data_IF_973426592888
#
_entry.id   IF_973426592888
#
_cell.length_a   1.000
_cell.length_b   1.000
_cell.length_c   1.000
_cell.angle_alpha   90.00
_cell.angle_beta   90.00
_cell.angle_gamma   90.00
#
_symmetry.space_group_name_H-M   'P 1'
#
loop_
_entity.id
_entity.type
_entity.pdbx_description
1 polymer ?
#
# COMPACT_ATOMS: atom_id res chain seq x y z
N UNK A 1 -8.23 -8.09 -13.65
CA UNK A 1 -6.67 -8.75 -12.67
C UNK A 1 -6.28 -9.62 -12.85
N UNK A 2 -5.08 -10.06 -12.04
CA UNK A 2 -3.96 -10.74 -12.31
C UNK A 2 -4.70 -12.20 -11.51
N UNK A 3 -4.10 -13.66 -11.85
CA UNK A 3 -5.04 -14.38 -10.80
C UNK A 3 -4.26 -14.26 -9.35
N UNK A 4 -3.16 -14.29 -8.92
CA UNK A 4 -2.73 -14.22 -7.42
C UNK A 4 -3.63 -13.05 -7.09
N UNK A 5 -4.07 -11.70 -7.85
CA UNK A 5 -4.64 -11.20 -6.65
C UNK A 5 -6.11 -11.41 -6.48
N UNK A 6 -6.95 -12.44 -7.78
CA UNK A 6 -8.00 -12.77 -7.34
C UNK A 6 -8.19 -14.01 -6.63
N UNK A 7 -7.04 -14.74 -6.67
CA UNK A 7 -7.09 -15.89 -5.24
C UNK A 7 -6.98 -15.34 -3.82
N UNK A 8 -6.26 -13.93 -3.92
CA UNK A 8 -5.99 -13.58 -2.70
C UNK A 8 -7.62 -12.73 -2.21
N UNK A 9 -8.05 -12.12 -3.36
CA UNK A 9 -9.25 -11.23 -2.91
C UNK A 9 -10.46 -12.39 -2.73
N UNK A 10 -10.65 -13.85 -3.08
CA UNK A 10 -11.10 -14.51 -2.83
C UNK A 10 -11.06 -14.94 -1.40
N UNK A 11 -10.02 -15.53 -1.05
CA UNK A 11 -9.15 -15.96 0.38
C UNK A 11 -9.52 -15.05 0.99
N UNK A 12 -9.57 -13.44 1.11
CA UNK A 12 -10.18 -12.14 2.24
C UNK A 12 -11.74 -12.37 2.39
N UNK A 13 -12.27 -13.15 1.03
CA UNK A 13 -13.57 -12.96 1.18
C UNK A 13 -13.68 -14.38 2.14
N UNK A 14 -13.34 -15.37 2.08
CA UNK A 14 -13.59 -16.68 3.04
C UNK A 14 -13.25 -16.25 4.03
N UNK A 15 -11.83 -15.80 4.25
CA UNK A 15 -11.48 -15.20 5.64
C UNK A 15 -12.51 -14.43 6.56
N UNK A 16 -13.14 -13.29 5.95
CA UNK A 16 -14.27 -12.67 6.77
C UNK A 16 -15.09 -13.52 6.94
N UNK A 17 -15.69 -14.78 6.25
CA UNK A 17 -16.60 -15.47 6.44
C UNK A 17 -16.35 -16.79 7.84
N UNK A 18 -14.91 -16.69 8.23
CA UNK A 18 -14.11 -17.69 9.58
C UNK A 18 -15.60 -17.60 10.50
N UNK A 19 -15.48 -18.57 10.93
CA UNK A 19 -15.95 -19.14 12.40
C UNK A 19 -15.62 -19.83 13.08
N UNK A 20 -16.27 -20.43 13.95
CA UNK A 20 -15.08 -21.63 15.05
C UNK A 20 -15.29 -22.77 14.12
N UNK A 21 -15.94 -23.09 13.59
CA UNK A 21 -16.27 -24.14 12.52
C UNK A 21 -15.18 -24.72 11.30
N UNK A 22 -15.70 -23.39 10.74
CA UNK A 22 -15.26 -23.49 9.08
C UNK A 22 -13.82 -23.04 9.81
N UNK A 23 -12.96 -22.34 10.64
CA UNK A 23 -11.91 -21.83 10.58
C UNK A 23 -10.53 -22.61 9.78
N UNK A 24 -10.89 -23.99 10.48
CA UNK A 24 -9.27 -25.37 9.97
C UNK A 24 -9.49 -24.96 8.16
N UNK A 25 -10.42 -25.14 7.83
CA UNK A 25 -10.69 -25.49 6.53
C UNK A 25 -10.52 -24.46 5.11
N UNK A 26 -10.64 -23.11 6.54
CA UNK A 26 -10.78 -21.60 5.75
C UNK A 26 -8.72 -21.38 5.78
N UNK A 27 -7.99 -21.72 6.73
CA UNK A 27 -6.69 -21.42 6.93
C UNK A 27 -5.85 -22.58 5.82
N UNK A 28 -6.39 -23.98 5.56
CA UNK A 28 -5.88 -24.54 4.87
C UNK A 28 -6.03 -24.61 3.38
N UNK A 29 -7.26 -24.10 3.07
CA UNK A 29 -7.10 -23.14 1.94
C UNK A 29 -6.53 -21.94 1.77
N UNK A 30 -6.30 -21.26 2.23
CA UNK A 30 -5.34 -20.15 2.48
C UNK A 30 -3.94 -20.69 2.32
N UNK A 31 -3.39 -21.39 2.99
CA UNK A 31 -2.42 -22.16 3.28
C UNK A 31 -1.58 -22.26 1.45
N UNK A 32 -2.69 -23.33 1.46
CA UNK A 32 -2.75 -23.94 -0.16
C UNK A 32 -1.89 -22.60 -1.15
N UNK A 33 -3.08 -21.78 -1.53
CA UNK A 33 -3.07 -20.21 -1.68
C UNK A 33 -1.81 -19.72 -2.34
N UNK A 34 -1.18 -19.47 -0.80
CA UNK A 34 0.14 -19.03 -0.01
C UNK A 34 1.01 -20.05 -1.34
N UNK A 35 0.90 -21.44 -0.75
CA UNK A 35 2.14 -22.14 -1.63
C UNK A 35 2.36 -21.86 -3.26
N UNK A 36 0.38 -22.07 -3.75
CA UNK A 36 0.56 -22.16 -5.11
C UNK A 36 1.22 -20.51 -5.68
N UNK A 37 1.23 -19.99 -4.96
CA UNK A 37 1.93 -18.52 -5.12
C UNK A 37 3.18 -18.13 -5.04
N UNK A 38 3.78 -18.95 -4.06
CA UNK A 38 5.05 -18.93 -3.77
C UNK A 38 5.47 -19.65 -4.71
N UNK A 39 5.34 -20.95 -4.96
CA UNK A 39 5.73 -21.84 -5.92
C UNK A 39 5.34 -21.66 -7.70
N UNK A 40 5.19 -20.27 -7.77
CA UNK A 40 4.98 -19.62 -9.28
C UNK A 40 6.28 -19.41 -9.34
N UNK A 41 6.30 -19.27 -10.75
CA UNK A 41 7.39 -18.51 -11.61
C UNK A 41 7.40 -17.30 -10.46
N UNK A 42 8.26 -16.67 -10.73
CA UNK A 42 8.89 -14.99 -10.47
C UNK A 42 8.21 -14.24 -11.94
N UNK A 43 7.35 -13.18 -11.10
CA UNK A 43 6.53 -11.92 -12.32
C UNK A 43 7.61 -11.31 -12.45
N UNK A 44 7.02 -11.02 -14.42
CA UNK A 44 8.30 -10.37 -15.29
C UNK A 44 7.86 -9.11 -15.77
N UNK A 45 6.19 -8.37 -15.45
CA UNK A 45 5.58 -7.44 -15.89
C UNK A 45 5.29 -6.77 -14.67
N UNK A 46 5.60 -5.45 -14.65
CA UNK A 46 4.95 -4.50 -13.49
C UNK A 46 3.91 -4.93 -12.45
N UNK A 47 2.50 -5.13 -13.64
CA UNK A 47 1.45 -5.64 -12.93
C UNK A 47 1.77 -6.62 -12.67
N UNK A 48 1.77 -7.56 -12.74
CA UNK A 48 1.88 -9.15 -11.96
C UNK A 48 3.18 -9.05 -11.06
N UNK A 49 4.27 -8.23 -10.84
CA UNK A 49 5.11 -7.81 -9.85
C UNK A 49 3.84 -7.06 -8.50
N UNK A 50 3.44 -6.37 -9.38
CA UNK A 50 2.67 -5.46 -8.15
C UNK A 50 1.34 -6.26 -7.61
N UNK A 51 0.86 -7.30 -8.62
CA UNK A 51 -0.28 -8.12 -7.79
C UNK A 51 0.10 -9.20 -7.43
N UNK A 52 1.13 -9.71 -7.21
CA UNK A 52 1.74 -11.00 -6.62
C UNK A 52 2.25 -10.27 -4.86
N UNK A 53 3.12 -9.05 -5.39
CA UNK A 53 2.92 -8.52 -3.80
C UNK A 53 1.55 -8.03 -2.87
N UNK A 54 1.11 -7.30 -3.34
CA UNK A 54 -0.23 -7.04 -3.11
C UNK A 54 -0.76 -8.48 -2.48
N UNK A 55 -0.99 -9.27 -3.43
CA UNK A 55 -1.23 -10.63 -2.77
C UNK A 55 -0.47 -11.45 -1.28
N UNK A 56 0.72 -11.35 -1.74
CA UNK A 56 1.13 -11.67 -0.65
C UNK A 56 1.15 -10.81 1.14
N UNK A 57 1.53 -9.13 0.57
CA UNK A 57 0.58 -8.95 1.73
C UNK A 57 -0.63 -9.29 2.21
N UNK A 58 -1.81 -9.14 1.56
CA UNK A 58 -3.08 -9.40 2.54
C UNK A 58 -3.22 -10.81 2.87
N UNK A 59 -2.36 -12.05 2.53
CA UNK A 59 -1.84 -12.99 3.32
C UNK A 59 -1.21 -13.03 4.13
N UNK A 60 -0.39 -12.20 3.95
CA UNK A 60 0.40 -11.67 5.77
C UNK A 60 -0.29 -10.93 6.67
N UNK A 61 -1.26 -10.32 6.27
CA UNK A 61 -2.22 -9.34 6.71
C UNK A 61 -3.29 -10.97 7.84
N UNK A 62 -3.58 -11.19 6.99
CA UNK A 62 -4.54 -12.11 7.48
C UNK A 62 -3.41 -13.22 8.62
N UNK A 63 -2.87 -14.12 8.49
CA UNK A 63 -1.97 -15.10 9.11
C UNK A 63 -0.88 -14.55 10.56
N UNK A 64 -0.59 -13.06 10.24
CA UNK A 64 0.46 -12.78 11.51
C UNK A 64 -1.29 -12.23 12.57
N UNK A 65 -1.81 -11.60 12.10
CA UNK A 65 -3.35 -10.87 13.06
C UNK A 65 -4.50 -11.72 13.45
N UNK A 66 -4.76 -12.73 12.48
CA UNK A 66 -5.76 -13.39 13.02
C UNK A 66 -5.44 -13.94 14.18
N UNK A 67 -4.43 -13.94 15.24
CA UNK A 67 -4.75 -14.68 16.73
C UNK A 67 -4.11 -16.23 16.84
N UNK A 68 -4.25 -17.23 15.53
CA UNK A 68 -3.71 -18.39 15.51
C UNK A 68 -2.14 -18.41 15.26
N UNK A 69 -1.92 -19.65 16.24
CA UNK A 69 -0.14 -19.32 16.56
C UNK A 69 0.12 -20.23 15.46
N UNK A 70 -0.38 -21.31 14.99
CA UNK A 70 0.33 -21.83 13.78
C UNK A 70 -0.04 -21.03 12.38
N UNK A 71 -0.86 -20.27 11.91
CA UNK A 71 -0.85 -19.50 10.67
C UNK A 71 0.16 -18.35 11.08
N UNK A 72 0.20 -17.57 12.11
CA UNK A 72 1.57 -17.07 12.33
C UNK A 72 2.79 -17.47 12.53
N UNK A 73 3.05 -18.42 12.88
CA UNK A 73 4.47 -18.92 12.80
C UNK A 73 4.75 -19.28 10.76
N UNK A 74 3.56 -19.83 10.09
CA UNK A 74 3.92 -20.41 9.12
C UNK A 74 3.99 -18.81 8.24
N UNK A 75 3.16 -17.61 8.56
CA UNK A 75 3.85 -16.26 8.15
C UNK A 75 5.11 -15.81 8.20
N UNK A 76 5.28 -15.94 9.39
CA UNK A 76 6.80 -15.41 9.77
C UNK A 76 7.89 -15.96 8.61
N UNK A 77 7.69 -17.53 8.69
CA UNK A 77 8.54 -17.95 7.90
C UNK A 77 8.61 -17.35 6.38
N UNK A 78 7.51 -16.67 5.75
CA UNK A 78 7.65 -16.20 4.55
C UNK A 78 8.15 -14.45 4.13
N UNK A 79 8.35 -14.08 5.69
CA UNK A 79 8.97 -12.70 5.52
C UNK A 79 9.93 -12.69 4.76
N UNK A 80 10.97 -13.14 4.70
CA UNK A 80 12.12 -13.08 3.56
C UNK A 80 11.16 -12.91 2.04
N UNK A 81 9.67 -13.51 2.04
CA UNK A 81 9.92 -13.56 0.30
C UNK A 81 8.30 -12.21 -0.06
N UNK A 82 8.44 -12.03 0.89
CA UNK A 82 7.71 -10.20 0.90
C UNK A 82 8.58 -9.18 0.53
N UNK A 83 9.63 -9.05 1.23
CA UNK A 83 11.08 -8.27 1.20
C UNK A 83 11.18 -8.85 -0.05
N UNK A 84 12.02 -10.22 -0.80
CA UNK A 84 12.58 -10.46 -2.00
C UNK A 84 11.49 -9.68 -3.02
N UNK A 85 9.88 -10.21 -2.51
CA UNK A 85 8.90 -9.39 -3.99
C UNK A 85 8.78 -7.70 -3.89
N UNK A 86 9.26 -7.58 -2.86
CA UNK A 86 8.77 -5.80 -2.55
C UNK A 86 10.26 -5.26 -3.33
N UNK A 87 11.55 -5.71 -3.21
CA UNK A 87 12.88 -5.53 -3.81
C UNK A 87 12.54 -5.71 -5.32
N UNK A 88 11.75 -6.71 -5.82
CA UNK A 88 11.36 -6.77 -7.47
C UNK A 88 10.25 -5.91 -7.77
N UNK A 89 10.24 -5.30 -7.16
CA UNK A 89 8.42 -4.43 -7.49
C UNK A 89 9.37 -2.51 -7.35
N UNK A 90 10.67 -2.95 -6.83
CA UNK A 90 11.62 -1.69 -6.84
C UNK A 90 12.42 -1.18 -7.99
N UNK A 91 12.65 -1.83 -8.97
CA UNK A 91 13.11 -2.26 -10.46
C UNK A 91 12.25 -1.53 -11.47
N UNK A 92 10.79 -1.28 -11.25
CA UNK A 92 9.98 -0.88 -11.86
C UNK A 92 9.09 0.43 -11.68
N UNK A 93 9.23 0.56 -10.11
CA UNK A 93 9.07 2.27 -9.64
C UNK A 93 10.00 3.17 -9.79
N UNK A 94 9.18 4.20 -10.45
CA UNK A 94 10.18 5.49 -10.78
C UNK A 94 9.69 6.40 -9.62
N UNK A 95 10.63 6.89 -8.80
CA UNK A 95 10.79 8.23 -8.04
C UNK A 95 10.80 9.44 -8.31
N UNK A 96 11.61 9.82 -9.58
CA UNK A 96 12.16 10.98 -9.90
C UNK A 96 10.63 11.54 -10.01
N UNK A 97 10.22 12.65 -9.42
CA UNK A 97 9.35 13.98 -10.01
C UNK A 97 9.46 14.72 -11.18
N UNK A 98 11.03 14.70 -11.87
CA UNK A 98 10.90 15.67 -13.08
C UNK A 98 10.57 15.30 -14.04
N UNK A 99 9.65 16.40 -14.66
CA UNK A 99 8.81 15.69 -15.98
C UNK A 99 7.07 15.68 -15.35
N UNK A 100 7.13 16.05 -14.04
CA UNK A 100 5.26 15.76 -13.66
C UNK A 100 4.62 17.37 -14.88
N UNK A 101 3.63 17.16 -15.18
CA UNK A 101 2.67 17.99 -15.83
C UNK A 101 2.05 19.30 -15.26
N UNK A 102 2.64 20.50 -14.83
CA UNK A 102 2.11 21.52 -13.95
C UNK A 102 0.60 21.83 -14.76
N UNK A 103 0.14 21.22 -16.02
CA UNK A 103 -1.07 21.02 -16.20
C UNK A 103 -1.59 19.86 -17.49
N UNK A 104 -2.48 19.27 -16.92
CA UNK A 104 -3.29 17.92 -18.07
C UNK A 104 -4.28 18.71 -19.24
N UNK A 105 -3.58 18.02 -20.24
CA UNK A 105 -4.63 19.12 -21.20
C UNK A 105 -5.91 18.44 -21.28
N UNK A 106 -7.26 19.33 -21.65
CA UNK A 106 -8.73 18.56 -21.21
C UNK A 106 -9.48 17.92 -22.80
N UNK A 107 -8.98 18.51 -24.12
CA UNK A 107 -9.02 18.35 -25.10
C UNK A 107 -7.82 18.06 -25.60
N UNK A 108 -7.32 17.35 -26.79
CA UNK A 108 -7.63 16.21 -26.91
C UNK A 108 -7.55 15.59 -25.33
N UNK A 109 -8.24 14.39 -24.87
CA UNK A 109 -8.34 13.99 -23.69
C UNK A 109 -7.11 12.31 -23.81
N UNK A 110 -6.75 11.76 -24.97
CA UNK A 110 -5.76 11.13 -24.99
C UNK A 110 -4.34 11.32 -23.70
N UNK A 111 -3.20 12.36 -23.72
CA UNK A 111 -2.18 12.58 -23.52
C UNK A 111 -2.62 12.42 -21.66
N UNK A 112 -3.71 13.14 -21.41
CA UNK A 112 -4.49 13.04 -19.79
C UNK A 112 -4.85 11.57 -19.07
N UNK A 113 -5.12 10.49 -20.22
CA UNK A 113 -5.62 9.42 -19.99
C UNK A 113 -4.39 8.63 -20.02
N UNK A 114 -3.55 8.36 -21.32
CA UNK A 114 -2.51 8.10 -20.57
C UNK A 114 -1.49 8.14 -19.26
N UNK A 115 -1.43 9.57 -19.32
CA UNK A 115 -0.29 10.14 -18.16
C UNK A 115 -1.43 9.43 -16.75
N UNK A 116 -2.75 9.77 -16.52
CA UNK A 116 -3.37 9.31 -15.14
C UNK A 116 -3.20 7.75 -14.82
N UNK A 117 -2.87 6.74 -16.25
CA UNK A 117 -3.12 5.74 -16.40
C UNK A 117 -1.44 5.13 -15.73
N UNK A 118 -0.33 5.89 -16.08
CA UNK A 118 0.70 5.64 -15.58
C UNK A 118 0.96 6.27 -14.45
N UNK A 119 0.54 7.15 -13.98
CA UNK A 119 0.14 7.28 -12.47
C UNK A 119 -0.17 6.75 -11.53
N UNK A 120 -1.71 6.22 -12.17
CA UNK A 120 -2.23 4.92 -11.00
C UNK A 120 -0.78 3.53 -10.58
N UNK A 121 -0.50 3.27 -12.14
CA UNK A 121 -0.01 2.21 -12.02
C UNK A 121 1.49 2.66 -10.99
N UNK A 122 2.27 3.64 -11.45
CA UNK A 122 3.53 4.37 -10.49
C UNK A 122 3.27 4.44 -9.13
N UNK A 123 2.35 4.93 -8.55
CA UNK A 123 1.69 5.51 -7.48
C UNK A 123 1.00 3.73 -6.85
N UNK A 124 0.55 3.11 -7.36
CA UNK A 124 0.30 1.74 -6.87
C UNK A 124 1.78 0.88 -6.47
N UNK A 125 3.02 0.44 -7.33
CA UNK A 125 4.03 0.79 -6.98
C UNK A 125 4.53 0.91 -6.35
N UNK A 126 4.64 2.33 -5.69
CA UNK A 126 5.50 2.97 -4.74
C UNK A 126 4.62 2.87 -3.37
N UNK A 127 3.23 2.87 -3.61
CA UNK A 127 2.83 2.80 -1.83
C UNK A 127 2.85 1.21 -1.78
N UNK A 128 3.05 -0.16 -2.64
CA UNK A 128 2.49 -1.13 -2.44
C UNK A 128 3.96 -1.68 -1.81
N UNK A 129 5.43 -1.25 -1.91
CA UNK A 129 6.64 -1.40 -1.88
C UNK A 129 7.05 -0.54 -0.67
N UNK A 130 6.52 0.70 0.04
CA UNK A 130 6.08 1.25 1.27
C UNK A 130 5.54 0.24 1.90
N UNK A 131 3.96 0.07 2.08
CA UNK A 131 3.33 -0.96 2.85
C UNK A 131 4.15 -2.23 3.05
N UNK A 132 4.68 -2.80 2.10
CA UNK A 132 5.19 -4.39 2.18
C UNK A 132 6.62 -3.59 3.66
N UNK A 133 7.19 -3.05 3.48
CA UNK A 133 8.58 -3.17 4.43
C UNK A 133 7.39 -2.39 5.67
N UNK A 134 6.63 -1.26 5.70
CA UNK A 134 6.02 -0.95 6.62
C UNK A 134 5.19 -2.04 7.49
N UNK A 135 4.60 -2.78 6.88
CA UNK A 135 4.24 -4.41 7.53
C UNK A 135 5.34 -5.32 8.43
N UNK A 136 6.07 -5.70 7.65
CA UNK A 136 7.12 -6.67 7.86
C UNK A 136 8.16 -5.74 9.82
N UNK A 137 8.11 -4.30 9.31
CA UNK A 137 8.64 -3.69 10.36
C UNK A 137 8.09 -3.56 11.61
N UNK A 138 6.59 -3.14 11.35
CA UNK A 138 5.68 -2.99 11.90
C UNK A 138 5.19 -4.67 12.70
N UNK A 139 5.23 -5.33 12.28
CA UNK A 139 5.38 -6.69 12.93
C UNK A 139 6.29 -7.13 13.79
N UNK A 140 8.04 -6.93 13.19
CA UNK A 140 8.48 -7.03 14.27
C UNK A 140 9.38 -6.21 15.22
N UNK A 141 8.43 -5.48 15.30
CA UNK A 141 8.62 -4.88 16.48
C UNK A 141 7.66 -4.82 17.28
N UNK A 142 6.15 -5.39 16.78
CA UNK A 142 5.40 -5.87 18.10
C UNK A 142 5.89 -7.31 18.63
N UNK A 143 6.37 -7.88 17.75
CA UNK A 143 7.04 -9.03 18.36
C UNK A 143 8.27 -9.20 18.67
N UNK A 144 8.70 -8.10 19.29
CA UNK A 144 10.13 -7.74 20.47
C UNK A 144 11.26 -8.18 19.64
N UNK A 145 11.07 -7.76 18.47
CA UNK A 145 12.76 -8.04 17.71
C UNK A 145 13.23 -6.72 18.23
N UNK A 146 14.18 -6.94 19.21
CA UNK A 146 15.14 -5.69 19.43
C UNK A 146 16.44 -5.48 18.49
N UNK A 147 16.99 -6.00 17.15
CA UNK A 147 17.88 -5.77 16.52
C UNK A 147 17.38 -5.09 15.10
N UNK A 148 16.07 -4.17 15.36
CA UNK A 148 15.97 -2.78 14.30
C UNK A 148 17.06 -1.98 14.40
N UNK A 149 17.52 -1.46 13.31
CA UNK A 149 18.10 -0.73 12.59
C UNK A 149 17.06 0.07 11.48
N UNK A 150 16.09 1.02 11.91
CA UNK A 150 15.59 2.14 10.98
C UNK A 150 16.14 3.06 10.75
N UNK A 151 16.49 3.42 9.79
CA UNK A 151 17.41 4.15 9.14
C UNK A 151 16.45 6.08 8.96
N UNK A 152 15.39 5.59 9.53
CA UNK A 152 13.85 6.95 9.98
C UNK A 152 13.79 6.98 8.49
N UNK A 153 14.35 6.33 7.27
CA UNK A 153 13.28 6.34 5.62
C UNK A 153 12.99 4.78 5.22
N UNK A 154 12.18 4.14 6.00
CA UNK A 154 12.04 2.34 6.14
C UNK A 154 12.43 2.01 5.49
N UNK A 155 13.74 2.02 5.01
CA UNK A 155 15.06 1.76 4.65
C UNK A 155 15.03 1.38 2.58
N UNK A 156 13.58 2.63 2.18
CA UNK A 156 13.59 3.22 1.36
C UNK A 156 13.59 5.36 0.77
N UNK A 157 14.41 5.58 0.18
CA UNK A 157 14.90 6.62 0.01
C UNK A 157 13.82 7.14 -0.97
N UNK A 158 12.68 6.75 -0.59
CA UNK A 158 11.09 7.10 -1.80
C UNK A 158 10.21 7.74 -1.54
N UNK A 159 9.58 8.59 -2.70
CA UNK A 159 8.65 9.58 -2.77
C UNK A 159 7.25 8.89 -3.27
N UNK A 160 6.30 9.36 -2.68
CA UNK A 160 4.63 8.74 -3.03
C UNK A 160 3.88 10.43 -2.75
N UNK A 161 2.51 10.19 -3.67
CA UNK A 161 1.68 11.43 -3.83
C UNK A 161 0.76 11.04 -2.94
N UNK A 162 0.45 11.84 -1.86
CA UNK A 162 -1.07 11.88 -1.05
C UNK A 162 -1.69 12.85 -1.79
N UNK A 163 -3.02 12.52 -1.81
CA UNK A 163 -4.34 13.18 -2.20
C UNK A 163 -5.69 12.06 -2.36
N UNK A 164 -6.22 12.49 -1.72
CA UNK A 164 -7.54 12.13 -1.59
C UNK A 164 -8.63 12.03 -3.04
N UNK A 165 -8.52 13.42 -3.64
CA UNK A 165 -8.92 14.15 -4.76
C UNK A 165 -8.20 12.79 -6.05
N UNK A 166 -7.17 13.18 -6.00
CA UNK A 166 -6.19 12.06 -7.41
C UNK A 166 -6.65 10.79 -7.25
N UNK A 167 -7.39 10.17 -5.82
CA UNK A 167 -7.58 8.28 -5.92
C UNK A 167 -8.98 8.73 -5.94
N UNK A 168 -9.42 9.09 -5.93
CA UNK A 168 -10.71 9.26 -5.89
C UNK A 168 -11.31 9.37 -7.29
N UNK A 169 -10.64 9.94 -8.25
CA UNK A 169 -11.12 10.50 -9.74
C UNK A 169 -11.54 9.49 -10.04
N UNK A 170 -12.83 9.10 -10.94
CA UNK A 170 -13.35 7.76 -11.69
C UNK A 170 -12.73 8.24 -13.03
N UNK A 171 -12.97 9.63 -13.71
CA UNK A 171 -12.16 9.39 -14.98
C UNK A 171 -10.94 10.67 -15.57
N UNK A 172 -10.64 10.22 -16.59
CA UNK A 172 -9.18 11.05 -16.81
C UNK A 172 -9.80 12.51 -17.14
N UNK A 173 -11.08 12.97 -17.07
CA UNK A 173 -11.49 14.89 -17.44
C UNK A 173 -11.12 14.78 -15.44
N UNK A 174 -11.69 14.15 -14.36
CA UNK A 174 -11.70 14.17 -12.94
C UNK A 174 -10.58 14.30 -12.55
N UNK A 175 -9.53 13.32 -13.48
CA UNK A 175 -8.36 13.54 -12.29
C UNK A 175 -7.81 14.84 -12.80
N UNK A 176 -7.54 15.24 -14.43
CA UNK A 176 -7.09 16.43 -14.62
C UNK A 176 -7.72 17.40 -13.99
N UNK A 177 -9.00 17.64 -13.17
CA UNK A 177 -9.64 18.68 -12.90
C UNK A 177 -9.11 18.79 -11.34
N UNK A 178 -9.08 17.77 -10.52
CA UNK A 178 -8.18 17.09 -9.21
C UNK A 178 -7.07 17.99 -9.64
N UNK A 179 -5.83 17.32 -10.20
CA UNK A 179 -4.45 18.00 -10.60
C UNK A 179 -4.07 18.89 -10.63
N UNK A 180 -5.46 20.06 -11.12
CA UNK A 180 -5.30 21.53 -11.67
C UNK A 180 -5.35 22.28 -9.82
N UNK A 181 -7.35 21.72 -9.73
CA UNK A 181 -7.56 22.64 -8.95
C UNK A 181 -7.42 21.90 -7.45
N UNK A 182 -7.03 20.98 -6.82
CA UNK A 182 -6.80 20.31 -6.05
C UNK A 182 -5.16 20.28 -5.53
N UNK A 183 -4.91 20.38 -3.77
CA UNK A 183 -3.60 19.94 -3.19
C UNK A 183 -3.11 18.72 -3.36
N UNK A 184 -1.93 18.29 -3.95
CA UNK A 184 -1.52 17.20 -3.79
C UNK A 184 -0.20 17.16 -3.46
N UNK A 185 0.56 16.27 -2.01
CA UNK A 185 1.55 16.78 -1.83
C UNK A 185 2.38 14.99 -2.38
N UNK A 186 3.70 15.37 -1.96
CA UNK A 186 4.96 14.21 -2.30
C UNK A 186 5.27 14.59 -1.23
N UNK A 187 4.96 13.22 -0.25
CA UNK A 187 5.67 12.74 0.83
C UNK A 187 7.40 12.34 0.18
N UNK A 188 8.46 12.58 0.84
CA UNK A 188 9.19 11.91 0.57
C UNK A 188 10.04 11.66 2.06
N UNK A 189 10.75 10.38 1.53
CA UNK A 189 11.59 9.63 2.80
C UNK A 189 10.81 9.58 4.15
N UNK A 190 9.47 9.36 3.96
CA UNK A 190 8.27 9.70 5.45
C UNK A 190 8.75 10.52 5.77
N UNK A 191 8.92 12.09 5.40
CA UNK A 191 8.92 13.31 5.64
C UNK A 191 7.44 13.81 5.90
N UNK A 192 6.33 14.32 6.85
CA UNK A 192 5.41 14.68 6.73
C UNK A 192 5.13 16.12 7.14
N UNK A 193 6.53 16.94 7.35
CA UNK A 193 6.08 17.93 7.65
C UNK A 193 5.67 19.12 6.77
N UNK A 194 5.62 19.21 5.97
CA UNK A 194 4.66 19.84 5.27
C UNK A 194 3.17 19.48 4.83
N UNK A 195 2.95 18.49 4.81
CA UNK A 195 1.55 17.60 4.82
C UNK A 195 0.71 17.96 5.93
N UNK A 196 1.60 17.96 7.41
CA UNK A 196 1.52 18.40 8.49
C UNK A 196 0.96 19.59 8.72
N UNK A 197 1.58 20.63 8.32
CA UNK A 197 1.62 21.87 8.46
C UNK A 197 0.57 22.42 7.63
N UNK A 198 0.15 22.08 6.08
CA UNK A 198 -0.83 22.22 5.15
C UNK A 198 -1.80 21.44 5.11
N UNK A 199 -2.20 20.48 4.64
CA UNK A 199 -3.09 19.50 4.36
C UNK A 199 -4.17 19.93 5.40
N UNK A 200 -5.38 19.40 4.93
CA UNK A 200 -6.30 19.50 5.43
C UNK A 200 -7.00 18.24 5.57
N UNK A 201 -7.65 17.55 6.40
CA UNK A 201 -8.55 16.50 6.67
C UNK A 201 -8.87 15.61 5.17
N UNK A 202 -9.79 16.68 4.35
CA UNK A 202 -10.29 15.60 3.53
C UNK A 202 -8.74 15.62 2.12
N UNK A 203 -7.82 15.76 2.22
CA UNK A 203 -6.83 16.07 1.29
C UNK A 203 -6.11 15.02 1.39
N UNK A 204 -6.09 13.90 2.75
CA UNK A 204 -5.59 12.82 3.14
C UNK A 204 -6.51 11.59 2.70
N UNK A 205 -6.07 10.88 2.02
CA UNK A 205 -6.53 9.58 1.82
C UNK A 205 -6.60 8.42 2.33
N UNK A 206 -7.11 7.16 2.18
CA UNK A 206 -6.73 5.80 3.19
C UNK A 206 -5.64 5.52 3.57
N UNK A 207 -4.75 5.64 2.37
CA UNK A 207 -3.34 5.36 2.96
C UNK A 207 -2.53 6.44 3.79
N UNK A 208 -2.77 7.38 3.47
CA UNK A 208 -2.01 8.72 4.32
C UNK A 208 -2.61 8.57 5.88
N UNK A 209 -3.55 8.02 6.15
CA UNK A 209 -4.44 8.15 7.65
C UNK A 209 -3.95 7.25 8.15
N UNK A 210 -3.46 5.86 7.47
CA UNK A 210 -2.68 4.76 8.16
C UNK A 210 -1.32 5.30 8.47
N UNK A 211 -0.67 6.06 7.30
CA UNK A 211 1.07 6.80 7.82
C UNK A 211 1.00 7.05 8.57
N UNK A 212 -0.30 8.19 8.87
CA UNK A 212 -0.60 9.11 9.81
C UNK A 212 -0.87 9.27 11.25
N UNK A 213 -1.43 8.37 11.20
CA UNK A 213 -1.53 7.27 12.38
C UNK A 213 -0.45 6.40 13.00
N UNK A 214 -0.05 5.53 11.79
CA UNK A 214 1.45 5.39 12.54
C UNK A 214 2.46 6.05 13.01
N UNK A 215 2.85 7.41 12.52
CA UNK A 215 3.48 8.10 12.87
C UNK A 215 3.40 8.92 14.17
N UNK A 216 2.06 9.65 14.40
CA UNK A 216 1.75 10.16 15.18
C UNK A 216 1.20 9.63 16.57
N UNK A 217 1.05 8.24 16.22
CA UNK A 217 -0.15 7.60 17.62
C UNK A 217 -1.54 7.70 16.92
N UNK A 218 -2.50 7.19 17.72
CA UNK A 218 -3.78 7.33 17.23
C UNK A 218 -4.69 8.56 18.13
N UNK A 219 -4.31 8.66 19.86
CA UNK A 219 -4.92 10.15 19.87
C UNK A 219 -4.13 11.50 19.47
N UNK A 220 -3.11 11.51 19.18
CA UNK A 220 -2.38 12.62 18.54
C UNK A 220 -3.15 12.88 16.95
N UNK A 221 -3.62 11.80 16.43
CA UNK A 221 -3.96 11.61 14.93
C UNK A 221 -5.20 12.35 15.32
N UNK A 222 -6.21 11.76 15.83
CA UNK A 222 -7.46 12.06 16.18
C UNK A 222 -7.45 13.67 16.28
N UNK A 223 -6.88 13.76 16.98
CA UNK A 223 -6.33 15.32 17.90
C UNK A 223 -6.29 16.38 16.56
N UNK A 224 -5.07 15.78 15.76
CA UNK A 224 -4.60 16.42 14.10
C UNK A 224 -5.96 16.29 13.23
N UNK A 225 -6.61 15.80 12.85
CA UNK A 225 -7.96 15.60 11.90
C UNK A 225 -8.54 16.32 11.89
N UNK A 226 -8.57 16.05 13.68
CA UNK A 226 -10.44 17.42 14.21
C UNK A 226 -9.87 18.66 14.16
N UNK A 227 -8.27 18.63 14.45
CA UNK A 227 -7.90 20.55 13.93
C UNK A 227 -7.62 21.20 12.55
N UNK A 228 -7.78 19.75 11.56
CA UNK A 228 -7.77 20.03 10.15
C UNK A 228 -9.26 19.91 9.73
N UNK A 229 -10.04 19.99 10.72
CA UNK A 229 -11.87 20.01 9.96
C UNK A 229 -12.28 19.01 9.44
N UNK A 230 -11.80 17.67 9.84
CA UNK A 230 -12.30 16.35 9.85
C UNK A 230 -12.69 15.61 10.89
N UNK A 231 -11.81 13.98 10.31
CA UNK A 231 -12.33 12.87 11.08
C UNK A 231 -10.97 12.24 11.47
N UNK A 232 -10.52 11.09 11.96
CA UNK A 232 -9.92 9.93 11.59
C UNK A 232 -10.84 8.66 10.68
#
# INVERSE_FOLDING_TARGET
MPRSMQDAHSSCALYLAKNRVNAPIIFRSIESRVNDLLSAPPPITPMDCLAHTQALILYQIIRLYDGDIGARTSAERIIPAIEASAMSLFSYAQFDTEGTPGTLPLYPIAPTKAFWQDWILQESLRRTLLFSFYLVQTYRIMSGCNMLQCDGRLGLCHSWTLSAYLWSAMTPLEFAGAWRDKDHYVVTNAIFNGVLAEAKADDIDVFGRIMISSLLGRDEAEGWFASKGGKL
#
